data_IF_398830707136
#
_entry.id   IF_398830707136
#
_cell.length_a   1.000
_cell.length_b   1.000
_cell.length_c   1.000
_cell.angle_alpha   90.00
_cell.angle_beta   90.00
_cell.angle_gamma   90.00
#
_symmetry.space_group_name_H-M   'P 1'
#
loop_
_entity.id
_entity.type
_entity.pdbx_description
1 polymer ?
#
# COMPACT_ATOMS: atom_id res chain seq x y z
N UNK A 1 -36.36 -54.01 10.26
CA UNK A 1 -37.62 -54.28 10.81
C UNK A 1 -37.13 -53.60 12.51
N UNK A 2 -38.03 -52.78 12.73
CA UNK A 2 -37.92 -52.02 14.29
C UNK A 2 -38.48 -52.00 14.85
N UNK A 3 -38.16 -52.51 16.21
CA UNK A 3 -38.45 -53.41 17.68
C UNK A 3 -39.21 -52.05 18.23
N UNK A 4 -40.42 -51.69 18.32
CA UNK A 4 -40.84 -50.55 19.29
C UNK A 4 -41.04 -51.17 21.01
N UNK A 5 -40.42 -50.92 21.98
CA UNK A 5 -40.58 -51.44 23.27
C UNK A 5 -41.25 -50.18 23.83
N UNK A 6 -42.59 -50.89 24.16
CA UNK A 6 -43.69 -50.48 25.17
C UNK A 6 -43.37 -49.79 26.27
N UNK A 7 -42.92 -48.34 26.07
CA UNK A 7 -42.88 -47.41 27.43
C UNK A 7 -43.90 -47.36 28.59
N UNK A 8 -44.13 -47.73 29.63
CA UNK A 8 -44.48 -46.94 30.56
C UNK A 8 -45.26 -45.80 30.62
N UNK A 9 -46.14 -45.50 31.06
CA UNK A 9 -46.82 -44.30 31.45
C UNK A 9 -46.49 -44.02 32.54
N UNK A 10 -45.20 -42.52 32.48
CA UNK A 10 -44.95 -42.01 33.74
C UNK A 10 -46.11 -40.48 34.25
N UNK A 11 -46.32 -40.22 35.20
CA UNK A 11 -47.07 -39.23 35.24
C UNK A 11 -46.22 -38.14 35.28
N UNK A 12 -47.06 -36.53 34.98
CA UNK A 12 -46.53 -35.28 33.96
C UNK A 12 -45.95 -34.88 35.72
N UNK A 13 -45.67 -35.19 37.09
CA UNK A 13 -45.35 -34.51 38.18
C UNK A 13 -43.79 -35.33 37.99
N UNK A 14 -43.28 -36.52 37.49
CA UNK A 14 -41.77 -37.11 37.36
C UNK A 14 -41.05 -36.20 35.79
N UNK A 15 -42.07 -35.80 35.19
CA UNK A 15 -41.00 -34.80 34.18
C UNK A 15 -40.63 -33.73 34.66
N UNK A 16 -41.36 -32.79 35.21
CA UNK A 16 -41.65 -31.72 35.89
C UNK A 16 -40.19 -31.33 36.70
N UNK A 17 -39.72 -32.36 37.57
CA UNK A 17 -38.30 -32.61 38.80
C UNK A 17 -37.16 -32.87 37.58
N UNK A 18 -37.34 -33.32 36.13
CA UNK A 18 -36.10 -34.09 35.56
C UNK A 18 -35.75 -32.84 34.48
N UNK A 19 -36.71 -31.76 34.39
CA UNK A 19 -36.37 -30.91 33.13
C UNK A 19 -35.47 -29.87 34.09
N UNK A 20 -35.40 -29.72 35.80
CA UNK A 20 -34.66 -28.32 35.74
C UNK A 20 -33.56 -28.90 36.46
N UNK A 21 -33.04 -29.80 35.82
CA UNK A 21 -31.74 -30.07 36.26
C UNK A 21 -30.49 -30.92 35.17
N UNK A 22 -31.13 -30.56 34.08
CA UNK A 22 -30.14 -31.14 32.99
C UNK A 22 -29.47 -29.51 32.76
N UNK A 23 -28.19 -29.71 33.20
CA UNK A 23 -26.99 -29.41 32.45
C UNK A 23 -26.49 -29.60 31.16
N UNK A 24 -26.98 -29.02 30.28
CA UNK A 24 -26.56 -29.30 28.87
C UNK A 24 -25.02 -29.63 28.90
N UNK A 25 -24.23 -30.59 29.47
CA UNK A 25 -22.98 -30.66 29.31
C UNK A 25 -22.53 -31.32 27.75
N UNK A 26 -22.06 -30.51 26.79
CA UNK A 26 -21.77 -30.64 25.37
C UNK A 26 -20.70 -31.90 25.60
N UNK A 27 -21.11 -33.04 25.78
CA UNK A 27 -19.95 -34.24 25.28
C UNK A 27 -18.95 -34.31 23.83
N UNK A 28 -18.03 -33.53 23.68
CA UNK A 28 -17.37 -34.07 23.32
C UNK A 28 -16.59 -34.96 23.10
N UNK A 29 -16.63 -35.14 21.69
CA UNK A 29 -16.04 -36.60 21.78
C UNK A 29 -14.45 -36.39 21.84
N UNK A 30 -13.32 -37.38 21.34
CA UNK A 30 -11.47 -37.01 21.29
C UNK A 30 -11.50 -36.17 20.25
N UNK A 31 -12.07 -37.19 18.79
CA UNK A 31 -12.05 -36.93 17.76
C UNK A 31 -12.69 -35.67 17.24
N UNK A 32 -13.71 -34.74 17.83
CA UNK A 32 -14.27 -33.95 17.91
C UNK A 32 -13.24 -32.96 18.54
N UNK A 33 -12.61 -33.15 19.53
CA UNK A 33 -11.72 -32.20 20.43
C UNK A 33 -10.56 -31.82 19.49
N UNK A 34 -9.74 -33.00 18.64
CA UNK A 34 -9.16 -33.04 17.64
C UNK A 34 -9.32 -32.26 16.54
N UNK A 35 -10.19 -32.29 15.85
CA UNK A 35 -10.84 -31.34 14.40
C UNK A 35 -11.42 -30.20 15.16
N UNK A 36 -11.55 -29.96 16.27
CA UNK A 36 -11.55 -28.28 16.94
C UNK A 36 -10.86 -27.79 16.61
N UNK A 37 -9.31 -28.61 17.27
CA UNK A 37 -7.84 -27.74 17.62
C UNK A 37 -7.42 -27.18 15.90
N UNK A 38 -7.31 -28.60 14.76
CA UNK A 38 -7.29 -28.34 13.54
C UNK A 38 -8.26 -26.91 12.87
N UNK A 39 -9.03 -27.09 13.00
CA UNK A 39 -10.15 -25.65 12.55
C UNK A 39 -9.38 -24.72 13.31
N UNK A 40 -9.00 -24.38 14.79
CA UNK A 40 -8.01 -23.24 15.44
C UNK A 40 -7.43 -23.01 14.41
N UNK A 41 -6.60 -24.10 14.14
CA UNK A 41 -4.53 -23.88 14.11
C UNK A 41 -4.69 -23.14 12.83
N UNK A 42 -6.07 -23.65 11.53
CA UNK A 42 -6.05 -23.38 10.64
C UNK A 42 -6.59 -22.18 10.28
N UNK A 43 -7.39 -21.43 11.25
CA UNK A 43 -7.81 -20.05 11.12
C UNK A 43 -6.83 -18.92 11.73
N UNK A 44 -5.95 -19.43 12.84
CA UNK A 44 -5.01 -18.76 13.31
C UNK A 44 -3.64 -18.40 11.93
N UNK A 45 -3.84 -19.17 11.33
CA UNK A 45 -2.72 -19.43 10.44
C UNK A 45 -3.26 -18.70 9.01
N UNK A 46 -4.52 -18.85 8.97
CA UNK A 46 -5.18 -17.63 7.86
C UNK A 46 -5.07 -16.00 8.45
N UNK A 47 -5.77 -15.89 9.61
CA UNK A 47 -5.78 -14.37 10.26
C UNK A 47 -3.99 -13.79 10.31
N UNK A 48 -2.89 -15.11 10.64
CA UNK A 48 -1.64 -14.29 10.29
C UNK A 48 -1.23 -14.22 8.86
N UNK A 49 -1.26 -14.99 8.00
CA UNK A 49 -1.22 -15.07 6.53
C UNK A 49 -2.17 -13.39 5.65
N UNK A 50 -3.21 -13.28 6.55
CA UNK A 50 -3.27 -12.19 5.77
C UNK A 50 -2.73 -10.75 6.47
N UNK A 51 -2.66 -10.91 7.58
CA UNK A 51 -2.18 -9.46 8.24
C UNK A 51 -0.59 -9.15 7.55
N UNK A 52 0.20 -10.89 7.05
CA UNK A 52 1.32 -10.58 6.64
C UNK A 52 0.82 -9.94 5.11
N UNK A 53 0.13 -10.55 4.16
CA UNK A 53 -0.36 -9.62 3.30
C UNK A 53 -0.72 -8.42 3.00
N UNK A 54 -1.39 -7.79 4.06
CA UNK A 54 -1.59 -7.10 4.14
C UNK A 54 -1.05 -5.75 4.55
N UNK A 55 0.17 -6.16 5.06
CA UNK A 55 1.06 -5.05 5.11
C UNK A 55 2.13 -5.12 4.52
N UNK A 56 2.31 -5.68 3.20
CA UNK A 56 3.06 -5.78 2.10
C UNK A 56 2.43 -4.25 1.36
N UNK A 57 1.40 -3.71 1.62
CA UNK A 57 0.85 -2.75 0.45
C UNK A 57 0.85 -1.66 1.27
N UNK A 58 1.58 -0.71 1.92
CA UNK A 58 1.48 0.42 2.20
C UNK A 58 1.32 1.58 0.52
N UNK A 59 -0.29 1.59 0.76
CA UNK A 59 -0.97 2.03 -0.18
C UNK A 59 -0.27 3.50 -0.21
N UNK A 60 0.51 3.74 -1.38
CA UNK A 60 0.91 4.93 -1.22
C UNK A 60 -0.16 5.98 -2.02
N UNK A 61 -0.61 6.82 -1.36
CA UNK A 61 -1.38 7.77 -1.66
C UNK A 61 -1.04 8.78 -2.33
N UNK A 62 -1.74 9.02 -3.47
CA UNK A 62 -1.25 9.70 -4.45
C UNK A 62 -2.14 10.92 -4.14
N UNK A 63 -1.79 12.48 -4.14
CA UNK A 63 -2.70 13.63 -3.89
C UNK A 63 -3.03 14.03 -4.91
N UNK A 64 -4.60 13.98 -5.26
CA UNK A 64 -5.20 14.93 -6.49
C UNK A 64 -5.49 15.81 -5.74
N UNK A 65 -4.46 17.29 -6.93
CA UNK A 65 -4.49 18.45 -6.69
C UNK A 65 -5.68 18.95 -8.23
N UNK A 66 -6.24 19.54 -7.86
CA UNK A 66 -7.16 20.20 -9.07
C UNK A 66 -6.54 21.24 -10.06
N UNK A 67 -5.38 21.92 -9.37
CA UNK A 67 -4.78 22.86 -10.29
C UNK A 67 -3.15 23.44 -9.55
N UNK A 68 -2.22 23.26 -10.14
CA UNK A 68 -1.14 23.98 -9.54
C UNK A 68 -0.63 24.98 -9.82
N UNK A 69 -0.86 26.40 -9.36
CA UNK A 69 -0.91 27.62 -9.43
C UNK A 69 1.05 28.15 -9.56
N UNK A 70 1.14 27.72 -10.19
CA UNK A 70 2.40 27.87 -10.83
C UNK A 70 3.00 28.87 -12.49
N UNK A 71 4.48 28.69 -12.45
CA UNK A 71 4.98 28.97 -13.97
C UNK A 71 5.33 27.89 -14.63
N UNK A 72 4.67 27.65 -15.84
CA UNK A 72 4.88 25.93 -16.85
C UNK A 72 6.68 26.58 -17.49
N UNK A 73 7.95 25.70 -17.15
CA UNK A 73 8.89 26.13 -17.60
C UNK A 73 8.78 25.36 -19.03
N UNK A 74 8.30 24.10 -19.44
CA UNK A 74 8.20 23.88 -20.06
C UNK A 74 7.21 22.73 -20.60
N UNK A 75 6.69 21.86 -21.37
CA UNK A 75 5.95 20.58 -21.65
C UNK A 75 4.51 20.86 -21.24
N UNK A 76 3.71 19.99 -21.33
CA UNK A 76 2.24 20.43 -21.08
C UNK A 76 1.52 20.55 -19.69
N UNK A 77 0.84 21.15 -19.76
CA UNK A 77 0.33 21.93 -18.63
C UNK A 77 -0.38 20.48 -17.21
N UNK A 78 0.55 21.04 -16.39
CA UNK A 78 -0.04 20.26 -14.99
C UNK A 78 -1.26 20.07 -14.72
N UNK A 79 -2.55 19.98 -15.24
CA UNK A 79 -3.80 19.84 -15.00
C UNK A 79 -4.60 18.71 -14.16
N UNK A 80 -5.36 18.60 -12.99
CA UNK A 80 -5.85 17.54 -11.99
C UNK A 80 -5.33 16.18 -12.26
N UNK A 81 -4.23 16.46 -11.29
CA UNK A 81 -3.12 15.51 -11.27
C UNK A 81 -3.11 14.66 -9.37
N UNK A 82 -2.66 13.32 -9.61
CA UNK A 82 -2.28 12.60 -9.06
C UNK A 82 -0.61 12.99 -8.91
N UNK A 83 -0.17 13.82 -7.90
CA UNK A 83 1.39 14.01 -7.16
C UNK A 83 2.21 13.25 -6.43
N UNK A 84 2.88 12.63 -6.40
CA UNK A 84 3.68 12.11 -5.61
C UNK A 84 4.99 12.98 -4.73
N UNK A 85 4.72 13.15 -3.52
CA UNK A 85 6.02 13.75 -2.54
C UNK A 85 7.04 13.11 -2.53
N UNK A 86 8.14 13.73 -2.84
CA UNK A 86 9.33 13.58 -2.87
C UNK A 86 9.63 11.90 -1.85
N UNK A 87 9.08 11.95 -0.51
CA UNK A 87 9.41 11.16 0.72
C UNK A 87 9.06 9.99 0.68
N UNK A 88 7.92 10.17 -1.18
CA UNK A 88 7.15 8.76 -1.28
C UNK A 88 7.92 8.02 -2.43
N UNK A 89 8.75 8.36 -3.26
CA UNK A 89 9.24 7.84 -4.63
C UNK A 89 10.26 6.46 -4.28
N UNK A 90 10.88 6.54 -3.00
CA UNK A 90 11.46 5.46 -3.06
C UNK A 90 10.82 4.14 -2.16
N UNK A 91 9.73 4.21 -1.45
CA UNK A 91 8.92 3.42 -1.07
C UNK A 91 8.03 2.82 -2.40
N UNK A 92 7.53 3.67 -2.94
CA UNK A 92 7.07 3.60 -4.30
C UNK A 92 7.60 2.69 -5.59
N UNK A 93 8.49 2.86 -5.60
CA UNK A 93 9.50 2.52 -6.90
C UNK A 93 10.03 0.94 -5.95
N UNK A 94 9.89 0.57 -4.99
CA UNK A 94 10.52 -1.09 -4.01
C UNK A 94 10.04 -1.88 -5.15
N UNK A 95 8.84 -2.51 -5.86
CA UNK A 95 8.58 -3.47 -6.61
C UNK A 95 8.33 -2.83 -7.71
N UNK A 96 8.49 -2.03 -8.69
CA UNK A 96 8.74 -1.45 -9.95
C UNK A 96 9.99 -1.48 -10.32
N UNK A 97 10.02 -1.35 -11.48
CA UNK A 97 11.42 -1.01 -12.33
C UNK A 97 11.25 0.12 -12.78
N UNK A 98 10.18 0.83 -13.38
CA UNK A 98 9.84 1.97 -14.44
C UNK A 98 8.07 2.42 -13.79
N UNK A 99 8.16 3.16 -13.68
CA UNK A 99 6.88 3.88 -13.71
C UNK A 99 6.71 5.55 -14.12
N UNK A 100 5.63 5.63 -15.07
CA UNK A 100 5.55 7.23 -15.06
C UNK A 100 4.59 7.88 -14.38
N UNK A 101 5.15 9.05 -13.58
CA UNK A 101 4.41 9.72 -12.29
C UNK A 101 4.64 11.32 -12.33
N UNK A 102 3.76 11.73 -11.74
CA UNK A 102 3.99 13.71 -11.17
C UNK A 102 4.47 13.70 -9.52
N UNK A 103 5.91 14.07 -9.81
CA UNK A 103 6.64 14.65 -8.45
C UNK A 103 6.64 15.85 -8.14
N UNK A 104 6.66 16.01 -6.38
CA UNK A 104 6.71 17.30 -6.31
C UNK A 104 7.77 17.12 -4.90
N UNK A 105 8.27 17.96 -5.13
CA UNK A 105 9.94 18.62 -4.43
C UNK A 105 10.96 19.79 -5.13
N UNK A 106 11.69 19.76 -4.20
CA UNK A 106 12.78 20.77 -4.48
C UNK A 106 14.08 20.34 -5.26
N UNK A 107 14.22 20.88 -5.90
CA UNK A 107 15.45 20.96 -6.80
C UNK A 107 16.88 21.49 -5.94
N UNK A 108 17.75 20.42 -5.54
CA UNK A 108 18.77 20.64 -4.20
C UNK A 108 19.92 21.59 -4.85
N UNK A 109 20.01 20.95 -6.64
CA UNK A 109 21.87 21.36 -6.95
C UNK A 109 20.55 21.18 -9.32
N UNK A 110 21.40 22.34 -9.60
CA UNK A 110 21.72 21.58 -11.03
C UNK A 110 23.15 21.88 -11.75
N UNK A 111 23.32 20.03 -12.56
CA UNK A 111 24.45 20.28 -13.43
C UNK A 111 24.27 21.22 -14.69
N UNK A 112 25.41 21.39 -15.12
CA UNK A 112 25.84 22.09 -16.58
C UNK A 112 25.27 21.24 -17.71
N UNK A 113 25.44 20.05 -17.78
CA UNK A 113 25.25 19.40 -18.23
C UNK A 113 23.65 18.61 -18.82
N UNK A 114 22.70 19.58 -17.70
CA UNK A 114 21.13 19.15 -17.98
C UNK A 114 20.34 18.11 -17.18
N UNK A 115 21.21 18.07 -15.63
CA UNK A 115 20.84 17.19 -15.32
C UNK A 115 20.70 17.82 -13.71
N UNK A 116 19.85 17.50 -13.08
CA UNK A 116 19.08 18.34 -11.62
C UNK A 116 19.62 17.06 -10.53
N UNK A 117 19.48 17.26 -9.12
CA UNK A 117 19.15 16.33 -8.34
C UNK A 117 18.39 16.96 -7.08
N UNK A 118 17.26 16.41 -6.76
CA UNK A 118 16.82 16.29 -5.62
C UNK A 118 17.19 15.63 -4.70
N UNK A 119 17.13 16.13 -3.31
CA UNK A 119 17.12 15.19 -2.22
C UNK A 119 16.10 14.25 -1.99
N UNK A 120 15.75 13.34 -1.46
CA UNK A 120 15.68 12.18 -1.32
C UNK A 120 15.16 12.25 0.01
N UNK A 121 13.75 11.57 1.02
CA UNK A 121 13.83 11.27 2.35
C UNK A 121 14.88 10.67 3.15
N UNK A 122 15.37 9.59 2.53
CA UNK A 122 16.55 8.66 2.78
C UNK A 122 17.92 9.55 2.68
N UNK A 123 18.12 10.54 2.31
CA UNK A 123 19.54 11.20 2.15
C UNK A 123 20.44 11.17 0.39
N UNK A 124 19.74 9.88 -0.19
CA UNK A 124 19.94 9.82 -1.41
C UNK A 124 19.67 11.08 -2.42
N UNK A 125 20.57 10.81 -3.62
CA UNK A 125 20.10 12.01 -4.89
C UNK A 125 19.33 11.03 -5.96
N UNK A 126 18.10 12.00 -5.92
CA UNK A 126 17.35 12.05 -7.42
C UNK A 126 18.26 12.00 -8.50
N UNK A 127 18.49 11.31 -9.63
CA UNK A 127 19.34 12.71 -10.83
C UNK A 127 17.64 12.69 -11.68
N UNK A 128 18.00 13.67 -11.79
CA UNK A 128 16.63 14.45 -12.67
C UNK A 128 17.18 14.64 -14.38
N UNK A 129 16.80 14.06 -14.87
CA UNK A 129 17.41 14.27 -16.48
C UNK A 129 16.30 15.34 -17.22
N UNK A 130 17.09 16.52 -17.59
CA UNK A 130 16.11 17.28 -18.01
C UNK A 130 16.94 17.55 -19.93
N UNK A 131 15.88 18.19 -21.07
CA UNK A 131 16.42 18.27 -21.98
C UNK A 131 16.91 20.21 -22.02
N UNK A 132 18.27 19.90 -22.44
CA UNK A 132 19.18 21.40 -22.28
C UNK A 132 18.58 22.57 -22.71
N UNK A 133 17.55 22.58 -23.80
CA UNK A 133 16.72 23.39 -25.06
C UNK A 133 15.86 24.82 -24.06
N UNK A 134 15.48 24.50 -22.98
CA UNK A 134 14.03 24.94 -22.21
C UNK A 134 14.32 26.68 -21.23
N UNK A 135 15.63 26.67 -21.49
CA UNK A 135 16.12 27.48 -20.53
C UNK A 135 16.51 27.88 -19.34
N UNK A 136 17.59 28.80 -18.97
CA UNK A 136 18.73 28.92 -18.18
C UNK A 136 18.69 28.83 -16.89
N UNK A 137 18.84 26.99 -16.86
CA UNK A 137 19.01 26.12 -15.46
C UNK A 137 19.41 26.57 -14.49
N UNK A 138 19.99 27.77 -14.16
CA UNK A 138 20.68 28.42 -13.05
C UNK A 138 19.58 28.85 -11.73
N UNK A 139 18.14 29.27 -12.87
CA UNK A 139 17.41 30.18 -11.69
C UNK A 139 16.49 28.72 -11.27
N UNK A 140 16.44 27.80 -11.23
CA UNK A 140 16.08 26.49 -10.83
C UNK A 140 16.04 26.07 -9.32
N UNK A 141 17.83 26.34 -9.09
CA UNK A 141 18.19 25.46 -7.69
C UNK A 141 17.43 26.43 -6.65
N UNK A 142 16.74 25.67 -5.74
CA UNK A 142 16.52 25.72 -4.17
C UNK A 142 14.49 25.85 -4.58
N UNK A 143 14.14 26.23 -6.24
CA UNK A 143 12.68 26.07 -6.08
C UNK A 143 11.78 24.77 -5.91
N UNK A 144 10.97 25.23 -5.71
CA UNK A 144 9.71 23.96 -5.08
C UNK A 144 8.94 23.81 -6.80
N UNK A 145 9.05 22.86 -7.14
CA UNK A 145 8.85 22.07 -8.91
C UNK A 145 7.41 21.12 -8.41
N UNK A 146 6.80 21.31 -9.77
CA UNK A 146 6.36 20.07 -10.13
C UNK A 146 6.59 19.44 -11.24
N UNK A 147 7.18 18.23 -11.16
CA UNK A 147 7.41 17.48 -12.74
C UNK A 147 6.51 16.39 -12.90
N UNK A 148 6.23 16.20 -14.47
CA UNK A 148 5.86 15.17 -15.14
C UNK A 148 6.75 14.13 -15.93
N UNK A 149 6.66 13.01 -15.70
CA UNK A 149 8.26 12.24 -16.50
C UNK A 149 8.06 10.75 -15.75
N UNK A 150 8.91 9.66 -16.37
CA UNK A 150 9.01 8.44 -16.42
C UNK A 150 10.24 8.49 -15.36
N UNK A 151 9.70 7.54 -13.90
CA UNK A 151 11.14 7.28 -13.30
C UNK A 151 11.47 6.07 -13.22
N UNK A 152 12.74 5.51 -13.14
CA UNK A 152 13.11 4.55 -13.37
C UNK A 152 14.13 4.20 -12.68
N UNK A 153 14.85 2.58 -12.47
CA UNK A 153 15.86 2.07 -11.14
C UNK A 153 17.11 2.21 -12.96
N UNK A 154 18.37 2.86 -12.14
CA UNK A 154 19.55 2.42 -12.76
C UNK A 154 20.49 1.70 -12.11
N UNK A 155 20.99 0.71 -12.69
CA UNK A 155 22.14 -0.19 -12.09
C UNK A 155 22.11 -1.09 -11.29
N UNK A 156 23.14 -1.78 -11.00
CA UNK A 156 22.53 -2.86 -9.98
C UNK A 156 22.18 -2.16 -8.25
N UNK A 157 22.46 -0.84 -7.65
CA UNK A 157 22.68 -0.36 -6.80
C UNK A 157 20.79 0.08 -6.39
N UNK A 158 20.17 -0.03 -7.11
CA UNK A 158 18.73 0.41 -7.34
C UNK A 158 18.81 1.67 -7.16
N UNK A 159 19.59 2.99 -8.14
CA UNK A 159 19.60 4.51 -8.14
C UNK A 159 18.47 4.59 -8.84
N UNK A 160 17.98 5.52 -8.74
CA UNK A 160 17.11 6.19 -9.12
C UNK A 160 17.27 7.38 -10.24
N UNK A 161 16.80 7.06 -11.48
CA UNK A 161 16.81 8.50 -12.39
C UNK A 161 15.12 9.02 -12.53
N UNK A 162 15.09 9.91 -13.03
CA UNK A 162 13.72 10.45 -13.56
C UNK A 162 13.47 11.45 -14.80
N UNK A 163 13.14 11.17 -16.02
CA UNK A 163 13.31 11.16 -16.83
C UNK A 163 12.16 12.33 -17.33
N UNK A 164 12.60 14.22 -16.93
CA UNK A 164 11.44 14.95 -17.38
C UNK A 164 10.49 15.25 -18.76
N UNK A 165 9.58 15.39 -18.53
CA UNK A 165 8.55 15.78 -19.80
C UNK A 165 7.94 16.76 -19.51
N UNK A 166 7.62 17.52 -18.31
CA UNK A 166 6.89 18.73 -18.15
C UNK A 166 7.62 19.32 -16.61
N UNK A 167 7.66 20.44 -16.19
CA UNK A 167 8.24 21.23 -15.31
C UNK A 167 7.62 22.47 -15.13
N UNK A 168 6.96 22.72 -13.75
CA UNK A 168 6.47 24.09 -13.47
C UNK A 168 6.91 23.97 -11.84
N UNK A 169 6.68 25.34 -11.96
CA UNK A 169 7.74 25.93 -10.46
C UNK A 169 6.57 26.49 -10.11
N UNK A 170 6.27 26.23 -9.03
CA UNK A 170 5.51 26.65 -7.66
C UNK A 170 5.68 28.75 -7.41
#
# INVERSE_FOLDING_TARGET
MGHLIKKKSLGVNEILKGVNNEKTYFVYTDKGIRIMKVLALLLVAFIIGNQFLQRTEGAIKLQPVASFKGTQVFGDPLKNVDVLDLSNVGPFMKNKQEAELKIKGQISKVLGNGQMEMSLSDGKALNVHYKPGLGTSADLTSKEVVMSGRLYKTGDQQDLAYEVHSLLIL
#
